data_IF_896200303218
#
_entry.id   IF_896200303218
#
_cell.length_a   1.000
_cell.length_b   1.000
_cell.length_c   1.000
_cell.angle_alpha   90.00
_cell.angle_beta   90.00
_cell.angle_gamma   90.00
#
_symmetry.space_group_name_H-M   'P 1'
#
loop_
_entity.id
_entity.type
_entity.pdbx_description
1 polymer ?
#
# COMPACT_ATOMS: atom_id res chain seq x y z
N UNK A 1 -26.01 21.61 -13.40
CA UNK A 1 -26.01 20.40 -14.00
C UNK A 1 -24.99 19.22 -13.70
N UNK A 2 -25.91 18.56 -12.53
CA UNK A 2 -25.37 17.34 -11.88
C UNK A 2 -25.77 16.19 -12.58
N UNK A 3 -24.76 15.62 -13.47
CA UNK A 3 -24.95 14.73 -14.66
C UNK A 3 -24.58 13.85 -13.39
N UNK A 4 -25.63 12.78 -13.04
CA UNK A 4 -25.47 11.27 -12.23
C UNK A 4 -24.66 10.76 -13.36
N UNK A 5 -23.63 10.19 -13.47
CA UNK A 5 -22.87 8.71 -14.15
C UNK A 5 -23.64 7.86 -13.10
N UNK A 6 -24.78 7.35 -14.29
CA UNK A 6 -25.47 5.86 -14.20
C UNK A 6 -24.10 5.04 -14.28
N UNK A 7 -22.83 5.17 -13.01
CA UNK A 7 -22.27 4.20 -13.28
C UNK A 7 -21.77 3.18 -12.47
N UNK A 8 -21.98 2.08 -12.40
CA UNK A 8 -22.23 1.22 -11.01
C UNK A 8 -20.25 0.69 -11.20
N UNK A 9 -19.97 0.41 -10.33
CA UNK A 9 -18.26 0.09 -10.31
C UNK A 9 -18.70 -0.88 -9.57
N UNK A 10 -18.36 -2.41 -9.64
CA UNK A 10 -17.95 -3.50 -9.00
C UNK A 10 -16.96 -3.63 -8.44
N UNK A 11 -16.59 -3.12 -7.24
CA UNK A 11 -15.55 -3.59 -6.28
C UNK A 11 -15.40 -5.18 -5.94
N UNK A 12 -16.65 -6.07 -5.99
CA UNK A 12 -16.85 -7.29 -5.13
C UNK A 12 -16.96 -8.26 -6.84
N UNK A 13 -16.34 -9.44 -6.80
CA UNK A 13 -16.77 -10.32 -8.01
C UNK A 13 -18.03 -10.45 -7.93
N UNK A 14 -18.98 -10.30 -9.24
CA UNK A 14 -20.80 -9.80 -9.29
C UNK A 14 -21.17 -11.60 -8.99
N UNK A 15 -20.50 -12.89 -9.06
CA UNK A 15 -21.05 -14.09 -8.96
C UNK A 15 -19.77 -15.21 -8.33
N UNK A 16 -20.42 -16.29 -7.79
CA UNK A 16 -19.64 -17.12 -6.84
C UNK A 16 -18.58 -17.27 -7.59
N UNK A 17 -17.34 -16.78 -6.56
CA UNK A 17 -15.87 -17.24 -7.22
C UNK A 17 -15.05 -17.73 -5.85
N UNK A 18 -14.65 -18.70 -6.16
CA UNK A 18 -14.00 -19.68 -4.97
C UNK A 18 -12.41 -19.19 -4.65
N UNK A 19 -12.11 -18.71 -5.47
CA UNK A 19 -10.36 -18.15 -5.84
C UNK A 19 -10.69 -16.93 -4.80
N UNK A 20 -11.82 -15.85 -5.20
CA UNK A 20 -11.83 -15.07 -4.65
C UNK A 20 -11.98 -15.28 -2.98
N UNK A 21 -12.66 -16.07 -2.62
CA UNK A 21 -13.11 -16.47 -1.10
C UNK A 21 -12.19 -16.85 -0.69
N UNK A 22 -11.28 -17.89 -1.63
CA UNK A 22 -9.93 -18.55 -0.66
C UNK A 22 -9.43 -17.35 0.02
N UNK A 23 -8.84 -16.74 -1.02
CA UNK A 23 -7.80 -15.59 -0.97
C UNK A 23 -8.54 -14.78 0.04
N UNK A 24 -9.64 -14.46 -0.29
CA UNK A 24 -10.29 -13.32 1.18
C UNK A 24 -10.26 -13.87 2.41
N UNK A 25 -10.73 -15.42 2.76
CA UNK A 25 -10.16 -16.06 3.74
C UNK A 25 -9.24 -16.58 4.77
N UNK A 26 -8.18 -16.64 3.31
CA UNK A 26 -6.73 -16.23 4.13
C UNK A 26 -6.22 -15.15 4.42
N UNK A 27 -6.34 -14.37 3.72
CA UNK A 27 -6.26 -13.09 4.33
C UNK A 27 -6.70 -12.18 5.62
N UNK A 28 -8.12 -12.68 5.92
CA UNK A 28 -8.76 -12.93 6.87
C UNK A 28 -8.02 -12.97 7.94
N UNK A 29 -8.10 -14.69 7.74
CA UNK A 29 -7.55 -15.14 8.76
C UNK A 29 -5.84 -14.93 9.50
N UNK A 30 -4.86 -14.24 8.70
CA UNK A 30 -4.12 -13.62 8.82
C UNK A 30 -4.32 -12.34 10.03
N UNK A 31 -5.09 -11.63 9.24
CA UNK A 31 -5.53 -10.15 10.04
C UNK A 31 -6.54 -10.68 11.10
N UNK A 32 -6.38 -11.58 12.00
CA UNK A 32 -7.29 -12.34 13.08
C UNK A 32 -6.14 -12.57 13.92
N UNK A 33 -4.85 -13.33 13.28
CA UNK A 33 -4.07 -13.60 14.68
C UNK A 33 -3.75 -12.35 15.81
N UNK A 34 -3.12 -13.02 16.82
CA UNK A 34 -2.84 -11.88 17.81
C UNK A 34 -1.54 -11.49 16.92
N UNK A 35 -0.95 -10.18 17.59
CA UNK A 35 -0.11 -9.14 17.36
C UNK A 35 1.08 -10.55 17.60
N UNK A 36 2.11 -10.77 17.28
CA UNK A 36 3.53 -11.23 17.48
C UNK A 36 4.38 -11.03 16.88
N UNK A 37 5.67 -9.84 17.36
CA UNK A 37 6.81 -9.19 17.38
C UNK A 37 7.49 -10.05 16.28
N UNK A 38 7.69 -11.30 16.72
CA UNK A 38 8.72 -12.14 16.06
C UNK A 38 7.86 -12.98 14.23
N UNK A 39 6.60 -12.62 14.58
CA UNK A 39 6.58 -13.05 13.05
C UNK A 39 5.27 -11.78 12.54
N UNK A 40 5.89 -10.54 12.23
CA UNK A 40 4.94 -9.32 11.86
C UNK A 40 4.09 -9.58 10.59
N UNK A 41 2.91 -9.27 10.20
CA UNK A 41 2.55 -8.92 9.34
C UNK A 41 2.62 -7.61 8.77
N UNK A 42 3.15 -7.75 7.70
CA UNK A 42 3.62 -6.63 6.94
C UNK A 42 2.56 -6.15 5.75
N UNK A 43 1.93 -5.29 5.21
CA UNK A 43 0.88 -5.02 3.99
C UNK A 43 1.90 -4.39 3.51
N UNK A 44 1.46 -4.56 1.90
CA UNK A 44 2.35 -3.71 1.16
C UNK A 44 1.52 -3.31 -0.01
N UNK A 45 1.49 -2.19 -0.81
CA UNK A 45 1.16 -1.64 -1.83
C UNK A 45 1.84 -0.32 -2.38
N UNK A 46 1.42 0.05 -3.82
CA UNK A 46 2.02 1.18 -4.26
C UNK A 46 1.26 1.61 -5.29
N UNK A 47 1.52 2.90 -5.20
CA UNK A 47 0.91 3.91 -5.93
C UNK A 47 1.93 5.19 -7.18
N UNK A 48 1.39 5.36 -8.36
CA UNK A 48 1.90 6.33 -9.00
C UNK A 48 1.99 7.88 -8.09
N UNK A 49 3.01 8.51 -7.98
CA UNK A 49 2.39 9.85 -7.62
C UNK A 49 2.97 10.94 -8.99
N UNK A 50 1.69 12.00 -9.60
CA UNK A 50 2.74 12.96 -10.87
C UNK A 50 3.39 13.81 -10.06
N UNK A 51 4.35 14.08 -10.52
CA UNK A 51 5.29 15.38 -9.99
C UNK A 51 5.05 16.44 -10.84
N UNK A 52 4.73 17.61 -10.25
CA UNK A 52 4.13 18.85 -10.27
C UNK A 52 4.70 20.12 -9.75
N UNK A 53 5.70 20.69 -10.51
CA UNK A 53 5.66 22.31 -10.23
C UNK A 53 5.51 23.08 -10.52
N UNK A 54 5.63 23.92 -9.97
CA UNK A 54 5.28 25.74 -10.01
C UNK A 54 6.11 26.39 -10.88
N UNK A 55 4.93 27.12 -12.13
CA UNK A 55 5.90 27.91 -12.88
C UNK A 55 6.73 28.94 -12.40
N UNK A 56 5.50 29.69 -11.44
CA UNK A 56 5.74 30.91 -10.61
C UNK A 56 5.62 30.84 -9.21
N UNK A 57 6.78 31.30 -8.41
CA UNK A 57 6.61 31.76 -6.98
C UNK A 57 5.42 31.80 -6.35
N UNK A 58 4.65 31.30 -5.72
CA UNK A 58 3.33 31.81 -5.27
C UNK A 58 3.68 33.20 -3.90
N UNK A 59 3.04 33.87 -4.34
CA UNK A 59 2.55 34.98 -3.41
C UNK A 59 1.96 34.66 -1.98
N UNK A 60 2.84 35.32 -1.11
CA UNK A 60 2.49 34.73 0.37
C UNK A 60 1.37 35.33 0.57
N UNK A 61 0.39 34.39 1.62
CA UNK A 61 -0.76 35.53 2.23
C UNK A 61 -0.73 36.93 2.86
N UNK A 62 -1.57 37.52 2.37
CA UNK A 62 -1.20 39.05 3.43
C UNK A 62 -2.16 39.36 4.55
N UNK A 63 -2.50 39.79 5.48
CA UNK A 63 -3.13 40.50 5.97
C UNK A 63 -4.55 40.72 5.48
N UNK A 64 -4.67 41.05 3.83
CA UNK A 64 -5.70 41.54 3.06
C UNK A 64 -6.28 40.72 1.46
N UNK A 65 -5.04 39.36 1.36
CA UNK A 65 -5.06 38.84 0.67
C UNK A 65 -5.12 37.20 0.70
N UNK A 66 -5.58 36.33 0.19
CA UNK A 66 -4.93 35.05 0.55
C UNK A 66 -3.77 34.50 -0.36
N UNK A 67 -3.49 33.56 -0.24
CA UNK A 67 -1.88 33.09 -0.93
C UNK A 67 -2.21 32.98 -2.31
N UNK A 68 -1.57 33.37 -3.42
CA UNK A 68 -1.96 33.32 -5.13
C UNK A 68 -0.98 32.42 -5.71
N UNK A 69 -1.96 31.51 -5.79
CA UNK A 69 -0.65 30.57 -6.86
C UNK A 69 -1.08 30.54 -8.57
N UNK A 70 -0.19 30.79 -9.28
CA UNK A 70 -0.62 30.64 -10.61
C UNK A 70 -1.30 29.08 -10.90
N UNK A 71 -2.56 29.28 -11.95
CA UNK A 71 -3.15 28.26 -12.30
C UNK A 71 -2.17 27.26 -13.20
N UNK A 72 -1.16 28.00 -14.17
CA UNK A 72 -0.11 27.37 -14.67
C UNK A 72 0.74 26.59 -13.36
N UNK A 73 0.67 24.93 -14.54
CA UNK A 73 2.39 24.33 -13.71
C UNK A 73 3.00 23.15 -14.52
N UNK A 74 4.21 22.93 -14.44
CA UNK A 74 4.61 21.97 -14.83
C UNK A 74 4.76 20.51 -14.55
N UNK A 75 4.57 19.73 -15.60
CA UNK A 75 4.31 18.49 -15.39
C UNK A 75 6.09 17.82 -15.29
N UNK A 76 6.38 17.25 -13.91
CA UNK A 76 7.99 16.67 -14.11
C UNK A 76 8.01 15.56 -13.67
N UNK A 77 7.36 14.63 -14.26
CA UNK A 77 7.05 13.26 -14.62
C UNK A 77 6.40 12.46 -13.63
N UNK A 78 6.64 11.21 -13.21
CA UNK A 78 5.86 10.49 -11.89
C UNK A 78 6.87 9.63 -11.16
N UNK A 79 6.52 9.82 -9.93
CA UNK A 79 7.24 9.00 -9.16
C UNK A 79 6.82 7.60 -8.74
N UNK A 80 7.07 6.87 -8.07
CA UNK A 80 6.58 5.72 -7.66
C UNK A 80 6.60 5.26 -6.23
N UNK A 81 5.90 5.45 -5.55
CA UNK A 81 5.60 5.38 -4.48
C UNK A 81 5.43 3.98 -3.78
N UNK A 82 6.37 3.11 -2.42
CA UNK A 82 5.94 1.83 -1.86
C UNK A 82 5.52 2.35 -0.27
N UNK A 83 3.94 1.80 -0.46
CA UNK A 83 3.45 1.84 1.44
C UNK A 83 3.72 0.55 2.07
N UNK A 84 4.33 0.48 2.98
CA UNK A 84 4.40 -0.21 4.15
C UNK A 84 3.94 -0.10 5.19
N UNK A 85 2.93 -1.11 6.08
CA UNK A 85 2.58 -1.01 6.41
C UNK A 85 1.91 -2.36 8.07
N UNK A 86 2.45 -2.14 9.10
CA UNK A 86 2.32 -3.50 10.49
C UNK A 86 1.05 -2.97 10.96
N UNK A 87 -0.35 -3.01 10.46
CA UNK A 87 -1.28 -2.85 11.34
C UNK A 87 -1.05 -2.90 13.00
N UNK A 88 -0.81 -3.98 13.23
CA UNK A 88 -0.95 -3.87 14.78
C UNK A 88 0.03 -3.38 15.48
N UNK A 89 1.15 -3.42 15.11
CA UNK A 89 2.64 -2.49 15.18
C UNK A 89 2.07 -1.00 15.26
N UNK A 90 1.02 -0.42 14.70
CA UNK A 90 0.91 0.97 14.50
C UNK A 90 2.07 1.37 13.74
N UNK A 91 2.47 0.97 12.89
CA UNK A 91 3.67 0.96 12.15
C UNK A 91 3.68 1.21 10.55
N UNK A 92 4.44 2.26 9.94
CA UNK A 92 3.98 2.36 8.91
C UNK A 92 5.90 2.71 8.04
N UNK A 93 5.96 2.66 6.79
CA UNK A 93 7.00 3.70 5.91
C UNK A 93 6.65 3.16 4.45
N UNK A 94 6.94 5.08 4.31
CA UNK A 94 6.68 4.88 2.50
C UNK A 94 8.21 5.23 2.09
N UNK A 95 8.22 5.00 1.11
CA UNK A 95 9.60 4.71 -0.18
C UNK A 95 9.21 5.46 -1.18
N UNK A 96 10.26 6.24 -1.83
CA UNK A 96 9.56 6.40 -3.46
C UNK A 96 10.94 6.60 -3.73
N UNK A 97 10.57 5.94 -5.19
CA UNK A 97 11.40 5.61 -6.66
C UNK A 97 11.29 6.35 -7.69
N UNK A 98 12.08 6.70 -8.33
CA UNK A 98 12.04 7.13 -9.70
C UNK A 98 11.19 6.03 -10.40
N UNK A 99 11.46 5.07 -10.60
CA UNK A 99 10.88 3.68 -11.15
C UNK A 99 10.25 2.47 -9.66
N UNK A 100 9.36 1.60 -10.65
CA UNK A 100 8.61 0.08 -10.22
C UNK A 100 9.22 -0.91 -10.81
N UNK A 101 10.52 -1.46 -10.37
CA UNK A 101 10.27 -3.05 -11.25
C UNK A 101 10.49 -3.78 -10.03
N UNK A 102 10.49 -5.42 -10.99
CA UNK A 102 10.68 -6.42 -10.08
C UNK A 102 11.75 -6.07 -9.04
N UNK A 103 12.72 -5.71 -9.46
CA UNK A 103 14.71 -5.63 -8.85
C UNK A 103 13.92 -4.66 -7.95
N UNK A 104 13.41 -3.21 -8.15
CA UNK A 104 13.43 -2.37 -7.19
C UNK A 104 12.27 -2.87 -5.83
N UNK A 105 11.41 -3.12 -5.95
CA UNK A 105 10.69 -4.30 -5.29
C UNK A 105 11.03 -5.22 -4.12
N UNK A 106 12.08 -6.08 -4.67
CA UNK A 106 13.02 -6.77 -4.07
C UNK A 106 14.19 -6.38 -2.93
N UNK A 107 14.66 -5.33 -3.88
CA UNK A 107 15.39 -4.30 -2.81
C UNK A 107 14.75 -3.62 -1.85
N UNK A 108 12.99 -3.37 -1.59
CA UNK A 108 12.81 -2.44 -0.54
C UNK A 108 12.60 -3.54 0.72
N UNK A 109 12.05 -4.79 -0.21
CA UNK A 109 11.67 -5.63 0.78
C UNK A 109 12.28 -6.05 1.73
N UNK A 110 14.24 -6.41 1.08
CA UNK A 110 15.93 -6.58 1.49
C UNK A 110 15.76 -5.74 2.80
N UNK A 111 16.07 -4.43 2.17
CA UNK A 111 15.76 -3.02 3.28
C UNK A 111 15.15 -3.39 4.72
N UNK A 112 13.82 -3.85 4.27
CA UNK A 112 13.05 -4.38 5.60
C UNK A 112 13.38 -5.55 6.41
N UNK A 113 13.93 -6.55 5.72
CA UNK A 113 14.23 -7.86 5.82
C UNK A 113 15.34 -7.88 6.87
N UNK A 114 16.45 -6.93 6.58
CA UNK A 114 17.73 -6.99 6.84
C UNK A 114 18.00 -5.39 7.94
N UNK A 115 16.69 -4.85 8.35
CA UNK A 115 16.42 -3.72 8.70
C UNK A 115 15.50 -4.23 9.90
N UNK A 116 14.63 -3.99 9.86
CA UNK A 116 13.49 -3.26 10.86
C UNK A 116 13.11 -4.80 11.10
N UNK A 117 12.89 -5.71 10.54
CA UNK A 117 12.50 -7.33 10.62
C UNK A 117 14.24 -8.07 10.81
N UNK A 118 15.21 -7.86 11.01
CA UNK A 118 16.37 -8.30 10.76
C UNK A 118 15.98 -9.37 12.22
N UNK A 119 15.71 -9.16 13.29
CA UNK A 119 15.64 -10.47 14.18
C UNK A 119 14.39 -11.39 14.18
N UNK A 120 13.58 -10.97 13.38
CA UNK A 120 12.22 -12.05 12.94
C UNK A 120 12.46 -13.06 12.08
N UNK A 121 11.75 -14.36 12.42
CA UNK A 121 12.47 -15.66 11.48
C UNK A 121 11.54 -15.54 10.66
N UNK A 122 10.29 -15.07 10.67
CA UNK A 122 9.50 -14.78 9.48
C UNK A 122 8.77 -13.50 9.14
N UNK A 123 8.23 -13.18 8.20
CA UNK A 123 7.61 -11.77 8.13
C UNK A 123 6.09 -12.50 6.67
N UNK A 124 4.77 -12.21 7.65
CA UNK A 124 3.91 -12.72 6.67
C UNK A 124 4.17 -11.42 5.64
N UNK A 125 3.67 -11.41 4.65
CA UNK A 125 3.71 -10.69 3.82
C UNK A 125 2.08 -10.34 3.10
N UNK A 126 1.08 -9.22 3.49
CA UNK A 126 -0.17 -9.04 2.60
C UNK A 126 -0.15 -8.13 1.56
N UNK A 127 -0.22 -8.69 0.48
CA UNK A 127 0.08 -7.82 -0.81
C UNK A 127 -0.78 -8.29 -2.44
N UNK A 128 -0.98 -7.50 -2.99
CA UNK A 128 -1.56 -7.62 -4.36
C UNK A 128 -0.62 -9.44 -5.05
N UNK A 129 -1.51 -10.35 -6.23
CA UNK A 129 -0.82 -10.91 -6.89
C UNK A 129 0.11 -10.30 -8.12
N UNK A 130 0.88 -9.19 -8.07
CA UNK A 130 1.39 -8.73 -9.27
C UNK A 130 2.43 -9.42 -9.68
N UNK A 131 3.01 -9.31 -11.23
CA UNK A 131 3.98 -10.16 -11.72
C UNK A 131 6.01 -9.61 -11.33
N UNK A 132 5.29 -8.29 -10.25
CA UNK A 132 6.69 -8.06 -9.62
C UNK A 132 7.07 -8.82 -7.81
N UNK A 133 5.99 -8.96 -8.04
CA UNK A 133 5.74 -9.72 -6.32
C UNK A 133 5.83 -11.25 -6.39
N UNK A 134 7.28 -11.63 -6.78
CA UNK A 134 7.53 -12.75 -7.20
C UNK A 134 9.17 -13.09 -5.79
N UNK A 135 9.00 -14.39 -5.70
CA UNK A 135 10.58 -14.98 -5.25
C UNK A 135 11.76 -14.66 -6.41
N UNK A 136 11.06 -15.11 -7.26
CA UNK A 136 12.18 -14.99 -8.79
C UNK A 136 12.94 -13.52 -8.67
N UNK A 137 12.08 -12.06 -8.09
CA UNK A 137 12.76 -11.20 -8.14
C UNK A 137 14.14 -11.06 -7.18
N UNK A 138 13.70 -11.29 -6.05
CA UNK A 138 14.74 -11.66 -5.49
C UNK A 138 16.54 -12.46 -6.11
N UNK A 139 16.28 -12.92 -6.79
CA UNK A 139 16.97 -14.08 -7.87
C UNK A 139 17.83 -13.35 -8.96
N UNK A 140 16.72 -12.30 -9.60
CA UNK A 140 17.15 -11.08 -10.32
C UNK A 140 18.10 -10.17 -9.79
N UNK A 141 17.75 -9.83 -8.41
CA UNK A 141 18.42 -8.65 -7.38
C UNK A 141 19.70 -8.81 -6.55
N UNK A 142 19.66 -10.49 -6.36
CA UNK A 142 20.53 -10.55 -5.21
C UNK A 142 21.37 -11.95 -5.58
N UNK A 143 22.76 -11.99 -5.33
CA UNK A 143 23.41 -13.35 -5.22
C UNK A 143 22.45 -14.83 -4.44
N UNK A 144 22.87 -15.60 -5.45
CA UNK A 144 21.43 -16.78 -4.69
C UNK A 144 21.75 -16.79 -3.49
N UNK A 145 22.65 -17.30 -2.62
CA UNK A 145 22.80 -17.12 -1.32
C UNK A 145 21.61 -16.51 -0.65
N UNK A 146 22.48 -14.98 -1.04
CA UNK A 146 21.44 -14.09 -0.25
C UNK A 146 19.56 -14.21 -0.44
N UNK A 147 19.79 -14.22 -1.81
CA UNK A 147 18.18 -14.27 -2.40
C UNK A 147 17.38 -15.93 -1.62
N UNK A 148 18.09 -16.79 -1.44
CA UNK A 148 17.65 -17.93 -1.19
C UNK A 148 17.53 -17.60 0.22
N UNK A 149 18.36 -16.90 0.90
CA UNK A 149 18.15 -16.38 2.74
C UNK A 149 16.99 -15.67 2.62
N UNK A 150 16.93 -14.41 2.33
CA UNK A 150 15.34 -13.45 2.48
C UNK A 150 14.52 -14.35 2.01
N UNK A 151 14.07 -14.76 0.98
CA UNK A 151 13.34 -15.32 0.91
C UNK A 151 12.53 -16.77 1.51
N UNK A 152 13.80 -17.62 1.94
CA UNK A 152 12.84 -18.41 3.64
C UNK A 152 12.18 -17.52 4.33
N UNK A 153 12.57 -15.98 4.77
CA UNK A 153 11.99 -14.84 5.34
C UNK A 153 10.81 -14.87 5.25
N UNK A 154 10.11 -15.09 3.89
CA UNK A 154 8.89 -14.54 3.54
C UNK A 154 7.79 -15.43 3.32
N UNK A 155 6.23 -15.03 3.73
CA UNK A 155 5.08 -16.08 3.65
C UNK A 155 3.71 -15.03 3.27
N UNK A 156 4.26 -15.28 1.46
CA UNK A 156 3.14 -14.09 1.14
C UNK A 156 1.33 -15.09 1.02
N UNK A 157 0.46 -13.84 1.56
CA UNK A 157 -0.90 -14.23 1.64
C UNK A 157 -1.63 -12.61 0.60
N UNK A 158 -1.75 -13.36 -0.41
CA UNK A 158 -2.68 -12.51 -1.17
C UNK A 158 -3.84 -11.87 -1.45
N UNK A 159 -4.17 -10.89 -1.49
CA UNK A 159 -5.30 -10.50 -1.58
C UNK A 159 -5.93 -10.61 -2.89
N UNK A 160 -7.14 -11.03 -3.23
CA UNK A 160 -8.17 -11.73 -4.37
C UNK A 160 -8.12 -10.49 -5.37
N UNK A 161 -8.33 -10.98 -6.40
CA UNK A 161 -8.77 -10.46 -7.77
C UNK A 161 -10.00 -9.63 -7.27
N UNK A 162 -10.00 -8.26 -7.30
CA UNK A 162 -11.01 -7.15 -7.04
C UNK A 162 -11.02 -7.26 -5.67
N UNK A 163 -9.80 -7.49 -5.23
CA UNK A 163 -9.61 -7.58 -3.01
C UNK A 163 -9.39 -6.69 -2.81
N UNK A 164 -9.14 -5.39 -3.78
CA UNK A 164 -7.83 -4.42 -3.04
C UNK A 164 -8.13 -3.49 -1.93
N UNK A 165 -9.52 -3.55 -1.64
CA UNK A 165 -10.21 -3.21 0.11
C UNK A 165 -9.88 -4.26 0.86
N UNK A 166 -9.12 -5.27 0.55
CA UNK A 166 -8.50 -6.31 1.60
C UNK A 166 -7.59 -5.42 2.26
N UNK A 167 -6.18 -5.27 1.23
CA UNK A 167 -4.71 -4.78 1.44
C UNK A 167 -5.09 -2.69 2.74
N UNK A 168 -4.33 -3.09 4.09
CA UNK A 168 -4.45 -2.52 4.34
C UNK A 168 -3.56 -1.09 3.78
N UNK A 169 -2.14 -1.22 3.17
CA UNK A 169 -1.58 -0.49 2.37
C UNK A 169 -2.37 0.04 1.59
N UNK A 170 -3.39 -0.63 0.92
CA UNK A 170 -4.14 0.96 0.14
C UNK A 170 -4.84 1.68 0.88
N UNK A 171 -5.07 1.48 1.94
CA UNK A 171 -5.93 2.55 2.84
C UNK A 171 -4.80 3.51 3.30
N UNK A 172 -3.64 2.62 3.76
CA UNK A 172 -2.75 4.08 4.12
C UNK A 172 -2.03 4.71 3.00
N UNK A 173 -2.22 4.18 1.90
CA UNK A 173 -1.94 5.17 0.43
C UNK A 173 -2.51 5.90 0.17
N UNK A 174 -4.17 5.62 0.47
CA UNK A 174 -5.36 6.67 0.64
C UNK A 174 -5.17 8.02 1.42
N UNK A 175 -4.70 7.44 3.02
CA UNK A 175 -4.02 8.69 3.49
C UNK A 175 -2.84 9.41 3.40
N UNK A 176 -2.10 9.13 2.86
CA UNK A 176 -0.63 9.70 1.96
C UNK A 176 -1.12 10.40 0.90
N UNK A 177 -1.84 9.91 -0.04
CA UNK A 177 -2.66 10.93 -0.57
C UNK A 177 -3.61 11.81 -0.41
N UNK A 178 -4.15 11.86 0.57
CA UNK A 178 -5.04 12.77 1.20
C UNK A 178 -4.65 13.73 2.01
N UNK A 179 -3.32 13.05 3.22
CA UNK A 179 -2.85 14.28 4.30
C UNK A 179 -1.00 14.84 3.37
N UNK A 180 -0.62 14.22 2.84
CA UNK A 180 0.54 14.73 1.98
C UNK A 180 0.82 15.14 0.71
N UNK A 181 -0.25 14.38 -0.34
CA UNK A 181 -0.05 14.67 -1.74
C UNK A 181 -1.19 15.62 -2.35
N UNK A 182 -2.13 15.52 -1.95
CA UNK A 182 -3.60 15.75 -2.34
C UNK A 182 -3.63 17.56 -2.47
N UNK A 183 -3.59 18.13 -3.50
CA UNK A 183 -3.80 19.70 -3.23
C UNK A 183 -2.20 20.35 -3.07
N UNK A 184 -0.94 19.45 -3.15
CA UNK A 184 -0.15 20.44 -3.02
C UNK A 184 1.11 20.03 -4.40
N UNK A 185 1.91 21.03 -4.51
CA UNK A 185 2.72 20.89 -5.96
C UNK A 185 4.51 20.52 -5.36
N UNK A 186 4.34 19.25 -5.84
CA UNK A 186 5.63 18.16 -5.43
C UNK A 186 6.46 18.27 -6.64
N UNK A 187 7.50 18.94 -6.56
CA UNK A 187 8.17 19.02 -8.45
C UNK A 187 9.08 17.98 -8.48
N UNK A 188 9.65 17.90 -7.30
CA UNK A 188 10.48 16.48 -7.61
C UNK A 188 10.22 15.10 -6.85
N UNK A 189 11.04 14.07 -7.23
CA UNK A 189 10.71 12.85 -6.42
C UNK A 189 11.53 12.98 -5.19
N UNK A 190 12.68 13.55 -4.61
CA UNK A 190 13.18 14.31 -3.24
C UNK A 190 12.47 15.32 -2.39
N UNK A 191 11.80 16.26 -3.15
CA UNK A 191 10.80 16.47 -2.22
C UNK A 191 9.95 15.99 -1.78
N UNK A 192 8.69 14.72 -2.71
CA UNK A 192 8.48 13.88 -2.08
C UNK A 192 8.80 12.66 -1.06
N UNK A 193 10.44 12.30 -1.09
CA UNK A 193 10.70 11.95 -0.32
C UNK A 193 11.00 12.14 1.30
N UNK A 194 10.96 13.43 1.09
CA UNK A 194 11.10 14.19 2.24
C UNK A 194 10.00 14.66 2.99
N UNK A 195 8.71 14.66 1.85
CA UNK A 195 7.42 15.11 2.62
C UNK A 195 6.88 13.42 3.19
N UNK A 196 6.88 12.60 2.80
CA UNK A 196 6.54 11.47 2.54
C UNK A 196 7.09 10.58 4.01
N UNK A 197 8.57 11.40 4.04
CA UNK A 197 9.08 10.70 5.15
C UNK A 197 8.42 11.08 6.26
N UNK A 198 8.58 12.65 6.26
CA UNK A 198 7.69 13.54 7.51
C UNK A 198 6.37 13.14 7.86
N UNK A 199 5.55 12.40 6.96
CA UNK A 199 4.50 11.74 6.73
C UNK A 199 4.41 10.65 7.86
N UNK A 200 4.98 9.75 7.24
CA UNK A 200 5.09 8.43 7.94
C UNK A 200 5.36 8.59 9.53
N UNK A 201 6.91 9.11 9.89
CA UNK A 201 7.35 9.83 10.85
C UNK A 201 6.41 10.46 11.80
N UNK A 202 5.56 11.34 11.71
CA UNK A 202 4.35 11.95 11.98
C UNK A 202 3.20 11.06 12.63
N UNK A 203 2.76 10.24 11.45
CA UNK A 203 1.73 9.41 12.06
C UNK A 203 2.68 8.05 12.88
N UNK A 204 3.30 7.66 12.63
CA UNK A 204 4.18 6.90 13.86
C UNK A 204 4.05 7.11 14.75
N UNK A 205 4.73 8.43 15.21
CA UNK A 205 4.64 8.82 16.59
C UNK A 205 3.05 9.41 17.24
N UNK A 206 2.52 9.58 16.50
CA UNK A 206 0.97 9.72 17.03
C UNK A 206 0.30 8.64 17.72
N UNK A 207 0.56 7.32 16.90
CA UNK A 207 0.40 5.83 16.93
C UNK A 207 -1.35 5.52 16.54
N UNK A 208 -1.25 6.49 15.79
CA UNK A 208 -2.59 6.16 14.63
C UNK A 208 -2.46 4.54 14.37
N UNK A 209 -3.53 4.02 14.73
CA UNK A 209 -3.98 2.58 13.68
C UNK A 209 -4.88 2.49 12.64
N UNK A 210 -4.91 1.21 11.98
CA UNK A 210 -5.98 0.98 11.18
C UNK A 210 -6.87 0.31 12.38
N UNK A 211 -8.25 0.48 12.45
CA UNK A 211 -9.74 -0.23 12.92
C UNK A 211 -9.86 -0.61 12.07
N UNK A 212 -9.11 -2.53 11.81
CA UNK A 212 -9.91 -3.08 11.32
C UNK A 212 -10.96 -4.18 12.04
N UNK A 213 -12.07 -4.22 10.86
CA UNK A 213 -13.70 -4.68 12.01
C UNK A 213 -14.09 -5.57 11.10
N UNK A 214 -13.54 -6.03 10.11
CA UNK A 214 -13.82 -7.10 9.30
C UNK A 214 -13.73 -8.97 9.34
N UNK A 215 -14.27 -9.27 9.89
CA UNK A 215 -13.79 -10.81 10.66
C UNK A 215 -14.11 -11.76 9.33
N UNK A 216 -13.84 -13.22 9.37
CA UNK A 216 -14.58 -14.51 8.71
C UNK A 216 -15.62 -14.73 8.99
N UNK A 217 -16.27 -14.40 10.14
CA UNK A 217 -18.31 -14.88 10.21
C UNK A 217 -18.97 -13.48 9.56
N UNK A 218 -17.91 -12.30 9.45
CA UNK A 218 -18.87 -11.01 9.00
C UNK A 218 -18.95 -11.37 7.71
N UNK A 219 -17.91 -11.87 6.94
CA UNK A 219 -17.30 -12.03 5.47
C UNK A 219 -18.69 -13.09 4.92
N UNK A 220 -18.34 -14.03 5.60
CA UNK A 220 -19.68 -15.59 5.33
C UNK A 220 -21.09 -15.14 5.43
N UNK A 221 -21.18 -13.84 6.54
CA UNK A 221 -22.92 -13.59 6.04
C UNK A 221 -23.35 -12.35 5.46
N UNK A 222 -22.19 -11.51 5.64
CA UNK A 222 -22.10 -9.98 4.67
C UNK A 222 -22.05 -10.12 3.01
N UNK A 223 -21.25 -10.68 2.73
CA UNK A 223 -20.81 -11.17 1.54
C UNK A 223 -20.99 -12.96 1.02
N UNK A 224 -22.47 -13.06 0.89
CA UNK A 224 -22.41 -14.60 1.11
C UNK A 224 -22.82 -14.90 -0.04
N UNK A 225 -23.27 -13.92 -1.48
CA UNK A 225 -23.58 -13.87 -2.96
C UNK A 225 -21.75 -14.64 -3.46
N UNK A 226 -20.87 -14.06 -2.82
CA UNK A 226 -19.53 -14.98 -3.26
C UNK A 226 -18.96 -16.17 -3.22
N UNK A 227 -19.67 -16.88 -2.68
CA UNK A 227 -19.62 -18.10 -2.27
C UNK A 227 -20.32 -19.04 -3.00
N UNK A 228 -19.29 -19.84 -3.49
CA UNK A 228 -20.07 -21.21 -4.63
C UNK A 228 -21.15 -21.53 -3.89
N UNK A 229 -22.54 -22.16 -5.03
CA UNK A 229 -23.61 -23.35 -4.10
C UNK A 229 -22.92 -24.63 -4.19
N UNK A 230 -22.76 -25.28 -3.63
CA UNK A 230 -22.56 -26.53 -3.24
C UNK A 230 -23.76 -27.38 -3.78
N UNK A 231 -23.13 -28.02 -5.05
CA UNK A 231 -24.34 -28.83 -5.91
C UNK A 231 -24.03 -30.11 -5.26
N UNK A 232 -25.60 -30.66 -4.57
CA UNK A 232 -25.42 -31.87 -3.99
C UNK A 232 -26.01 -32.89 -5.06
#
# INVERSE_FOLDING_TARGET
>A
MNTKRNVQYWVIPPEANAEFVAHMEDVLDVYSRPYDPCLPVLCMDEQPVQLVEEIKAPLPATRHHPKRVDYEYRRSGVAKVFMFAEPLALWRQVSVRDKKTKVDWAVEMANLLEGRYAKCEKVLVVCDNLNTHTIGAFYDAFEPERARSLVRRIEFHHTPKHGSWLNIAENELSCLTGQCVAGRRIGSAEQLREQSAAWHEDVNQIQRGVEWQMKIDDARTKLKSVYPEIKV
#
